data_IF_772513932316
#
_entry.id   IF_772513932316
#
_cell.length_a   1.000
_cell.length_b   1.000
_cell.length_c   1.000
_cell.angle_alpha   90.00
_cell.angle_beta   90.00
_cell.angle_gamma   90.00
#
_symmetry.space_group_name_H-M   'P 1'
#
loop_
_entity.id
_entity.type
_entity.pdbx_description
1 polymer ?
#
# COMPACT_ATOMS: atom_id res chain seq x y z
N UNK A 1 -18.27 -10.78 -2.88
CA UNK A 1 -19.33 -10.06 -2.19
C UNK A 1 -18.91 -8.49 -1.69
N UNK A 2 -19.71 -8.02 -2.45
CA UNK A 2 -19.18 -5.82 -1.93
C UNK A 2 -19.81 -5.74 -0.97
N UNK A 3 -18.34 -5.18 -0.41
CA UNK A 3 -18.76 -4.58 0.74
C UNK A 3 -19.18 -2.68 0.59
N UNK A 4 -20.38 -2.59 0.64
CA UNK A 4 -20.44 -0.79 0.76
C UNK A 4 -19.68 -0.08 2.18
N UNK A 5 -18.95 0.72 2.26
CA UNK A 5 -18.41 1.18 3.06
C UNK A 5 -18.99 2.81 3.43
N UNK A 6 -20.02 2.91 4.81
CA UNK A 6 -20.45 4.17 4.99
C UNK A 6 -19.38 5.12 5.59
N UNK A 7 -18.97 5.90 4.60
CA UNK A 7 -18.09 6.96 4.94
C UNK A 7 -18.83 7.61 6.06
N UNK A 8 -17.86 7.57 7.55
CA UNK A 8 -17.86 8.71 8.22
C UNK A 8 -17.23 9.79 7.94
N UNK A 9 -17.44 10.85 8.27
CA UNK A 9 -17.05 12.55 7.54
C UNK A 9 -16.45 13.00 8.97
N UNK A 10 -15.56 12.47 9.50
CA UNK A 10 -14.88 13.12 10.47
C UNK A 10 -13.34 13.98 9.86
N UNK A 11 -13.17 15.12 9.90
CA UNK A 11 -12.40 16.21 9.52
C UNK A 11 -10.99 15.74 9.46
N UNK A 12 -10.46 16.66 9.23
CA UNK A 12 -8.73 16.47 8.31
C UNK A 12 -7.54 15.25 8.67
N UNK A 13 -6.98 14.64 7.51
CA UNK A 13 -6.03 14.00 6.85
C UNK A 13 -6.91 13.10 6.17
N UNK A 14 -5.57 12.29 5.70
CA UNK A 14 -5.97 10.80 5.46
C UNK A 14 -5.91 9.75 5.93
N UNK A 15 -7.35 8.99 5.61
CA UNK A 15 -7.37 7.92 6.12
C UNK A 15 -7.70 6.62 6.41
N UNK A 16 -7.52 5.57 6.58
CA UNK A 16 -7.20 4.07 5.90
C UNK A 16 -7.96 3.39 6.74
N UNK A 17 -9.02 2.81 5.90
CA UNK A 17 -10.24 1.96 6.99
C UNK A 17 -9.61 0.73 6.88
N UNK A 18 -10.22 -0.07 7.99
CA UNK A 18 -9.47 -1.43 8.56
C UNK A 18 -10.87 -1.93 8.35
N UNK A 19 -11.07 -2.87 7.80
CA UNK A 19 -12.04 -4.16 7.58
C UNK A 19 -12.09 -4.72 9.89
N UNK A 20 -12.64 -5.02 9.87
CA UNK A 20 -12.80 -6.18 11.16
C UNK A 20 -11.38 -6.70 10.86
N UNK A 21 -10.86 -7.07 12.01
CA UNK A 21 -9.32 -7.99 12.94
C UNK A 21 -9.62 -9.41 13.37
N UNK A 22 -8.97 -10.06 13.15
CA UNK A 22 -9.09 -11.31 13.93
C UNK A 22 -7.89 -11.46 14.47
N UNK A 23 -7.55 -11.92 15.46
CA UNK A 23 -6.23 -12.08 16.37
C UNK A 23 -5.32 -13.47 16.03
N UNK A 24 -5.85 -13.41 14.58
CA UNK A 24 -5.09 -14.86 14.51
C UNK A 24 -3.74 -14.80 13.26
N UNK A 25 -3.18 -15.69 12.28
CA UNK A 25 -1.94 -14.92 11.57
C UNK A 25 -3.16 -14.69 10.53
N UNK A 26 -1.87 -13.56 10.05
CA UNK A 26 -3.00 -13.20 8.89
C UNK A 26 -1.76 -13.42 7.36
N UNK A 27 -0.66 -14.06 7.52
CA UNK A 27 0.13 -14.15 6.81
C UNK A 27 1.60 -15.07 7.43
N UNK A 28 1.24 -16.37 6.81
CA UNK A 28 2.82 -16.86 6.63
C UNK A 28 3.23 -17.31 5.76
N UNK A 29 4.72 -17.59 5.78
CA UNK A 29 5.66 -17.75 4.92
C UNK A 29 6.85 -18.82 5.42
N UNK A 30 6.79 -19.84 4.61
CA UNK A 30 7.91 -20.59 5.01
C UNK A 30 8.60 -21.20 3.81
N UNK A 31 10.52 -21.06 4.01
CA UNK A 31 11.16 -21.71 2.85
C UNK A 31 10.88 -20.79 1.55
N UNK A 32 10.29 -19.58 1.50
CA UNK A 32 9.93 -18.90 0.23
C UNK A 32 11.50 -18.68 -0.31
N UNK A 33 11.37 -19.38 -1.68
CA UNK A 33 12.36 -18.37 -3.04
C UNK A 33 11.30 -17.36 -3.66
N UNK A 34 12.27 -16.66 -4.44
CA UNK A 34 11.33 -15.72 -5.07
C UNK A 34 12.10 -15.11 -5.86
N UNK A 35 11.49 -14.90 -7.64
CA UNK A 35 12.38 -14.52 -8.58
C UNK A 35 11.60 -15.32 -10.15
N UNK A 36 12.36 -14.39 -10.90
CA UNK A 36 11.92 -14.62 -12.02
C UNK A 36 12.48 -15.89 -12.87
N UNK A 37 13.99 -15.62 -13.01
CA UNK A 37 14.36 -17.09 -14.28
C UNK A 37 15.34 -17.83 -13.27
N UNK A 38 16.04 -16.92 -11.86
CA UNK A 38 16.35 -17.36 -10.84
C UNK A 38 15.80 -17.43 -9.59
N UNK A 39 16.48 -17.47 -8.50
CA UNK A 39 16.01 -16.65 -7.03
C UNK A 39 16.74 -15.47 -6.81
N UNK A 40 16.08 -14.64 -6.75
CA UNK A 40 16.83 -13.30 -5.93
C UNK A 40 16.97 -13.45 -4.53
N UNK A 41 15.97 -14.23 -4.29
CA UNK A 41 15.83 -14.52 -2.50
C UNK A 41 15.26 -15.33 -2.04
N UNK A 42 16.18 -16.52 -1.13
CA UNK A 42 15.87 -17.66 -0.94
C UNK A 42 15.32 -18.09 0.88
N UNK A 43 14.69 -19.40 0.53
CA UNK A 43 14.71 -19.22 2.30
C UNK A 43 14.18 -18.31 3.42
N UNK A 44 12.98 -17.53 3.02
CA UNK A 44 12.27 -16.73 3.39
C UNK A 44 11.72 -17.22 4.30
N UNK A 45 11.29 -16.77 5.50
CA UNK A 45 10.67 -17.09 6.75
C UNK A 45 10.08 -16.33 7.40
N UNK A 46 8.82 -15.99 8.24
CA UNK A 46 8.18 -15.38 9.04
C UNK A 46 6.73 -15.16 9.02
N UNK A 47 6.13 -14.72 9.87
CA UNK A 47 4.61 -14.84 9.94
C UNK A 47 4.34 -13.52 10.54
N UNK A 48 3.07 -13.15 10.21
CA UNK A 48 2.16 -11.73 10.16
C UNK A 48 0.93 -12.37 11.02
N UNK A 49 0.88 -11.63 12.19
CA UNK A 49 -0.53 -11.33 13.00
C UNK A 49 -1.54 -10.16 12.61
N UNK A 50 -2.29 -10.59 12.18
CA UNK A 50 -3.53 -9.50 12.58
C UNK A 50 -3.36 -8.27 13.49
N UNK A 51 -3.41 -7.38 12.58
CA UNK A 51 -2.97 -5.67 13.36
C UNK A 51 -1.61 -5.18 13.46
N UNK A 52 -0.58 -6.38 13.10
CA UNK A 52 1.10 -6.10 13.30
C UNK A 52 1.42 -5.01 12.43
N UNK A 53 2.54 -4.04 12.61
CA UNK A 53 2.86 -3.47 11.29
C UNK A 53 4.56 -4.00 11.25
N UNK A 54 4.42 -4.59 9.94
CA UNK A 54 5.83 -4.94 10.08
C UNK A 54 6.55 -4.20 9.24
N UNK A 55 7.96 -3.88 9.00
CA UNK A 55 8.85 -3.25 7.91
C UNK A 55 10.18 -4.66 7.24
N UNK A 56 9.95 -4.67 6.23
CA UNK A 56 10.88 -5.44 5.56
C UNK A 56 12.00 -4.17 5.02
N UNK A 57 13.61 -4.46 5.49
CA UNK A 57 14.54 -3.35 5.23
C UNK A 57 15.51 -4.45 4.08
N UNK A 58 16.64 -4.13 3.75
CA UNK A 58 17.66 -5.09 2.68
C UNK A 58 17.92 -4.05 1.49
N UNK A 59 19.15 -4.37 1.16
CA UNK A 59 19.88 -3.34 -0.23
C UNK A 59 19.20 -3.12 -0.90
N UNK A 60 19.13 -2.19 -1.71
CA UNK A 60 18.48 -2.18 -3.08
C UNK A 60 18.71 -3.00 -4.19
N UNK A 61 17.73 -3.83 -5.13
CA UNK A 61 17.93 -4.52 -5.68
C UNK A 61 18.01 -5.88 -4.86
N UNK A 62 17.93 -6.23 -3.87
CA UNK A 62 17.98 -7.63 -3.37
C UNK A 62 16.55 -8.07 -3.64
N UNK A 63 15.79 -7.61 -4.07
CA UNK A 63 14.53 -8.31 -4.46
C UNK A 63 13.20 -8.25 -3.31
N UNK A 64 13.48 -7.22 -2.31
CA UNK A 64 12.38 -6.65 -1.64
C UNK A 64 10.79 -6.84 -2.51
N UNK A 65 10.63 -6.14 -3.28
CA UNK A 65 9.95 -5.39 -4.20
C UNK A 65 9.13 -7.09 -5.02
N UNK A 66 9.72 -7.93 -5.73
CA UNK A 66 9.70 -9.15 -6.04
C UNK A 66 9.37 -9.99 -5.03
N UNK A 67 9.85 -10.25 -3.90
CA UNK A 67 8.88 -10.51 -2.63
C UNK A 67 7.41 -10.39 -2.57
N UNK A 68 7.20 -8.96 -2.29
CA UNK A 68 5.98 -8.03 -2.79
C UNK A 68 5.03 -8.93 -3.61
N UNK A 69 5.10 -8.61 -4.81
CA UNK A 69 4.90 -9.19 -6.08
C UNK A 69 4.65 -10.44 -5.91
N UNK A 70 5.13 -11.12 -5.72
CA UNK A 70 5.03 -13.02 -5.67
C UNK A 70 3.46 -12.70 -4.39
N UNK A 71 3.98 -12.84 -2.87
CA UNK A 71 3.04 -12.35 -2.14
C UNK A 71 1.47 -12.04 -2.69
N UNK A 72 0.83 -11.03 -3.09
CA UNK A 72 0.03 -10.60 -3.95
C UNK A 72 -0.09 -11.62 -5.24
N UNK A 73 0.55 -12.54 -5.32
CA UNK A 73 -0.08 -13.68 -6.52
C UNK A 73 0.54 -13.16 -8.05
N UNK A 74 1.13 -12.00 -8.16
CA UNK A 74 1.38 -11.50 -9.65
C UNK A 74 2.43 -12.15 -10.19
N UNK A 75 3.54 -12.93 -9.64
CA UNK A 75 3.99 -13.95 -9.74
C UNK A 75 4.30 -15.02 -9.35
N UNK A 76 4.68 -16.07 -9.49
CA UNK A 76 4.63 -17.28 -8.61
C UNK A 76 6.16 -17.72 -7.79
N UNK A 77 5.79 -18.00 -6.86
CA UNK A 77 6.74 -18.67 -5.93
C UNK A 77 7.83 -19.83 -6.37
N UNK A 78 8.83 -19.60 -6.62
CA UNK A 78 10.26 -20.53 -6.82
C UNK A 78 10.23 -21.39 -6.40
N UNK A 79 10.37 -21.61 -4.26
CA UNK A 79 10.25 -22.57 -3.88
C UNK A 79 9.44 -22.29 -2.89
N UNK A 80 9.52 -23.03 -1.92
CA UNK A 80 8.70 -22.76 -0.29
C UNK A 80 7.03 -22.66 -0.49
N UNK A 81 6.70 -21.87 0.93
CA UNK A 81 5.06 -21.53 0.41
C UNK A 81 5.10 -20.16 1.43
N UNK A 82 3.74 -19.87 0.87
CA UNK A 82 2.98 -18.89 1.56
C UNK A 82 1.53 -19.02 1.82
N UNK A 83 1.14 -18.58 2.80
CA UNK A 83 -0.52 -18.44 3.17
C UNK A 83 -1.10 -17.26 3.54
N UNK A 84 -2.09 -16.78 3.07
CA UNK A 84 -2.96 -15.63 3.81
C UNK A 84 -4.09 -16.77 4.39
N UNK A 85 -4.33 -15.95 5.48
CA UNK A 85 -5.93 -16.08 6.31
C UNK A 85 -7.12 -15.69 5.18
N UNK A 86 -7.73 -16.48 5.24
CA UNK A 86 -8.81 -16.59 4.03
C UNK A 86 -9.69 -14.92 4.75
N UNK A 87 -9.42 -14.57 5.96
CA UNK A 87 -10.16 -13.41 6.14
C UNK A 87 -9.51 -12.09 5.38
N UNK A 88 -8.09 -11.94 5.22
CA UNK A 88 -7.52 -11.18 4.64
C UNK A 88 -7.61 -10.37 3.43
N UNK A 89 -7.89 -9.49 3.11
CA UNK A 89 -8.47 -8.52 2.03
C UNK A 89 -7.19 -7.56 1.67
N UNK A 90 -6.39 -7.75 0.56
CA UNK A 90 -5.01 -6.88 0.74
C UNK A 90 -5.54 -5.34 -0.28
N UNK A 91 -4.60 -4.45 0.11
CA UNK A 91 -4.89 -3.29 -0.71
C UNK A 91 -2.97 -3.39 -0.72
N UNK A 92 -2.86 -2.92 -1.92
CA UNK A 92 -1.45 -3.08 -2.57
C UNK A 92 -0.72 -1.41 -2.75
N UNK A 93 0.25 -1.00 -2.70
CA UNK A 93 0.68 0.23 -3.00
C UNK A 93 2.20 0.16 -3.73
N UNK A 94 2.02 -0.24 -4.88
CA UNK A 94 3.33 -0.44 -5.58
C UNK A 94 4.11 1.28 -5.99
N UNK A 95 5.32 0.96 -5.73
CA UNK A 95 6.42 1.70 -5.75
C UNK A 95 6.53 2.25 -7.84
N UNK A 96 5.92 1.57 -8.64
CA UNK A 96 6.22 2.22 -9.76
C UNK A 96 4.53 3.45 -9.69
N UNK A 97 5.06 4.14 -10.45
CA UNK A 97 4.19 5.44 -10.78
C UNK A 97 3.41 5.10 -12.57
N UNK A 98 3.51 4.43 -13.28
CA UNK A 98 2.79 3.53 -14.28
C UNK A 98 1.38 3.60 -14.38
N UNK A 99 0.72 4.36 -15.45
CA UNK A 99 -0.64 4.96 -15.50
C UNK A 99 -0.84 3.67 -17.18
N UNK A 100 -1.88 2.97 -16.88
CA UNK A 100 -2.71 2.61 -18.47
C UNK A 100 -2.82 4.00 -19.15
N UNK A 101 -3.65 5.03 -18.48
CA UNK A 101 -4.53 5.70 -19.07
C UNK A 101 -3.78 7.30 -19.00
N UNK A 102 -3.07 7.06 -19.12
CA UNK A 102 -1.89 8.61 -18.72
C UNK A 102 -2.66 9.92 -19.02
N UNK A 103 -3.83 9.98 -19.91
CA UNK A 103 -4.57 11.34 -20.33
C UNK A 103 -5.53 11.59 -19.54
N UNK A 104 -6.12 10.77 -18.74
CA UNK A 104 -7.51 10.59 -17.85
C UNK A 104 -6.51 11.84 -16.35
N UNK A 105 -7.87 12.11 -16.01
CA UNK A 105 -8.15 13.27 -14.67
C UNK A 105 -7.67 12.29 -13.60
N UNK A 106 -7.13 13.01 -12.38
CA UNK A 106 -7.37 12.24 -11.21
C UNK A 106 -9.15 12.04 -10.87
N UNK A 107 -9.75 13.28 -11.34
CA UNK A 107 -11.52 13.27 -11.00
C UNK A 107 -11.46 11.31 -11.90
N UNK A 108 -11.49 11.58 -12.90
CA UNK A 108 -11.57 10.67 -14.01
C UNK A 108 -11.05 9.13 -13.51
N UNK A 109 -9.95 9.26 -13.35
CA UNK A 109 -9.55 7.76 -12.29
C UNK A 109 -10.53 7.56 -11.45
N UNK A 110 -10.41 8.27 -10.34
CA UNK A 110 -10.68 7.78 -8.87
C UNK A 110 -12.63 7.56 -9.59
N UNK A 111 -13.56 8.36 -10.43
CA UNK A 111 -14.98 7.86 -10.88
C UNK A 111 -15.10 6.44 -11.62
N UNK A 112 -14.09 6.75 -12.13
CA UNK A 112 -13.86 4.65 -13.40
C UNK A 112 -13.86 3.79 -12.30
N UNK A 113 -13.05 3.66 -10.93
CA UNK A 113 -12.83 2.88 -10.31
C UNK A 113 -13.77 2.79 -9.59
N UNK A 114 -15.05 4.25 -9.19
CA UNK A 114 -15.70 4.04 -8.07
C UNK A 114 -16.60 4.71 -8.90
N UNK A 115 -17.92 4.01 -9.34
CA UNK A 115 -18.97 4.49 -10.31
C UNK A 115 -19.67 4.77 -9.57
N UNK A 116 -20.22 4.58 -8.77
CA UNK A 116 -21.48 4.54 -7.60
C UNK A 116 -21.03 6.31 -6.80
N UNK A 117 -19.57 6.44 -6.48
CA UNK A 117 -19.45 7.86 -5.91
C UNK A 117 -19.69 9.31 -6.72
N UNK A 118 -19.94 10.32 -6.22
CA UNK A 118 -20.75 11.03 -6.96
C UNK A 118 -19.58 12.62 -6.72
N UNK A 119 -19.44 13.07 -7.93
CA UNK A 119 -18.16 13.72 -8.19
C UNK A 119 -17.88 14.60 -7.25
N UNK A 120 -18.43 15.27 -6.46
CA UNK A 120 -18.44 16.28 -5.28
C UNK A 120 -17.52 15.25 -4.30
N UNK A 121 -17.73 13.97 -3.79
CA UNK A 121 -17.43 13.11 -3.13
C UNK A 121 -15.79 12.83 -3.16
N UNK A 122 -15.78 12.91 -4.82
CA UNK A 122 -14.60 12.25 -6.25
C UNK A 122 -13.60 13.69 -5.38
N UNK A 123 -13.96 14.74 -5.55
CA UNK A 123 -13.19 15.85 -5.50
C UNK A 123 -12.43 16.35 -3.79
N UNK A 124 -13.91 15.90 -2.93
CA UNK A 124 -13.37 16.04 -1.53
C UNK A 124 -12.54 15.17 -0.91
N UNK A 125 -11.87 13.72 -1.47
CA UNK A 125 -11.44 12.75 -1.26
C UNK A 125 -10.21 13.06 -1.93
N UNK A 126 -9.67 13.68 -3.15
CA UNK A 126 -9.05 14.27 -3.55
C UNK A 126 -8.25 15.24 -2.91
N UNK A 127 -8.77 16.21 -2.86
CA UNK A 127 -8.38 17.16 -1.77
C UNK A 127 -7.97 16.66 -0.33
N UNK A 128 -8.22 15.60 0.32
CA UNK A 128 -8.04 15.18 1.52
C UNK A 128 -6.60 14.75 1.22
N UNK A 129 -6.11 13.96 -0.14
CA UNK A 129 -5.20 13.48 -0.50
C UNK A 129 -4.47 14.76 -0.73
N UNK A 130 -4.46 15.87 -0.43
CA UNK A 130 -3.52 16.95 -1.22
C UNK A 130 -3.34 16.95 -2.77
N UNK A 131 -4.70 16.57 -2.94
CA UNK A 131 -4.48 17.01 -4.50
C UNK A 131 -5.21 18.32 -4.64
N UNK A 132 -4.61 19.36 -5.63
CA UNK A 132 -5.80 20.75 -5.31
C UNK A 132 -6.79 20.88 -6.85
N UNK A 133 -7.66 21.49 -6.98
CA UNK A 133 -8.50 21.50 -8.00
C UNK A 133 -7.88 21.63 -9.37
N UNK A 134 -6.80 22.06 -9.17
CA UNK A 134 -6.67 22.12 -10.67
C UNK A 134 -5.51 21.64 -10.99
N UNK A 135 -4.77 20.24 -10.18
CA UNK A 135 -4.33 19.27 -10.48
C UNK A 135 -5.06 17.98 -10.55
N UNK A 136 -6.35 18.15 -9.69
CA UNK A 136 -7.76 16.86 -10.21
C UNK A 136 -8.18 16.81 -11.09
N UNK A 137 -7.93 18.04 -12.40
CA UNK A 137 -8.29 18.13 -13.48
C UNK A 137 -7.38 18.16 -14.60
N UNK A 138 -5.79 17.76 -14.48
CA UNK A 138 -4.78 17.76 -15.54
C UNK A 138 -4.69 15.92 -15.49
N UNK A 139 -4.55 15.53 -17.16
CA UNK A 139 -4.24 14.48 -17.28
C UNK A 139 -2.85 13.62 -16.20
N UNK A 140 -3.74 13.00 -15.64
CA UNK A 140 -2.17 11.97 -14.51
C UNK A 140 -0.61 11.94 -14.92
N UNK A 141 -0.83 11.61 -16.43
CA UNK A 141 0.60 11.54 -16.77
C UNK A 141 1.45 12.73 -17.12
N UNK A 142 0.70 14.37 -16.76
CA UNK A 142 1.38 15.80 -16.37
C UNK A 142 1.20 16.08 -15.61
N UNK A 143 1.14 15.49 -14.41
CA UNK A 143 1.54 15.78 -13.07
C UNK A 143 3.01 14.90 -12.49
N UNK A 144 3.54 16.06 -11.48
CA UNK A 144 4.65 15.38 -10.67
C UNK A 144 4.16 14.20 -10.01
N UNK A 145 5.72 13.17 -9.89
CA UNK A 145 5.77 11.83 -9.29
C UNK A 145 4.87 11.94 -7.66
N UNK A 146 5.26 12.91 -7.50
CA UNK A 146 4.31 13.05 -5.78
C UNK A 146 3.08 13.19 -5.74
N UNK A 147 2.47 14.21 -6.74
CA UNK A 147 0.93 14.33 -7.22
C UNK A 147 -0.09 12.93 -7.48
N UNK A 148 1.19 12.30 -8.59
CA UNK A 148 0.34 11.04 -9.14
C UNK A 148 0.56 9.86 -7.82
N UNK A 149 1.83 9.82 -6.98
CA UNK A 149 1.74 9.01 -5.60
C UNK A 149 0.28 9.46 -5.03
N UNK A 150 0.17 10.77 -4.83
CA UNK A 150 -0.71 10.68 -3.95
C UNK A 150 -2.24 10.88 -4.42
N UNK A 151 -2.35 10.47 -5.45
CA UNK A 151 -3.48 10.09 -6.88
C UNK A 151 -3.74 8.19 -6.19
N UNK A 152 -2.33 7.93 -6.47
CA UNK A 152 -2.66 6.39 -5.75
C UNK A 152 -2.95 6.34 -4.72
N UNK A 153 -2.70 7.13 -3.87
CA UNK A 153 -2.96 7.09 -2.07
C UNK A 153 -4.54 7.25 -1.95
N UNK A 154 -4.80 8.22 -2.97
CA UNK A 154 -6.25 8.68 -2.72
C UNK A 154 -7.15 7.08 -2.96
N UNK A 155 -6.82 7.01 -3.77
CA UNK A 155 -7.41 5.00 -4.77
C UNK A 155 -7.47 4.39 -3.21
N UNK A 156 -6.01 4.24 -2.52
CA UNK A 156 -5.57 2.68 -1.88
C UNK A 156 -7.08 3.24 -0.83
N UNK A 157 -6.96 4.90 -0.24
CA UNK A 157 -7.65 5.10 0.76
C UNK A 157 -9.21 4.45 0.56
N UNK A 158 -9.33 4.61 -0.49
CA UNK A 158 -11.29 4.10 -1.05
C UNK A 158 -11.36 2.88 -0.83
N UNK A 159 -9.94 1.81 -1.14
CA UNK A 159 -10.32 0.54 -1.40
C UNK A 159 -10.01 0.00 0.07
N UNK A 160 -11.24 -0.76 0.63
CA UNK A 160 -11.35 -1.69 1.71
C UNK A 160 -10.42 -2.55 1.94
N UNK A 161 -9.54 -2.79 3.04
CA UNK A 161 -9.01 -3.61 2.95
C UNK A 161 -8.42 -4.29 4.75
N UNK A 162 -7.78 -4.85 5.18
CA UNK A 162 -7.50 -5.30 6.41
C UNK A 162 -6.17 -5.47 6.10
N UNK A 163 -5.40 -5.29 5.83
CA UNK A 163 -3.56 -5.83 5.07
C UNK A 163 -3.33 -4.47 4.30
N UNK A 164 -2.67 -4.19 4.27
CA UNK A 164 -1.32 -3.04 3.63
C UNK A 164 -0.20 -3.35 3.50
N UNK A 165 -0.34 -4.21 2.13
CA UNK A 165 1.54 -3.95 1.53
C UNK A 165 1.28 -2.81 0.69
N UNK A 166 3.15 -2.32 1.21
CA UNK A 166 3.28 -1.47 0.67
C UNK A 166 4.65 -0.86 0.15
N UNK A 167 5.17 -0.91 -0.73
CA UNK A 167 6.23 -0.88 -1.78
C UNK A 167 7.29 0.81 -2.02
N UNK A 168 8.16 0.56 -0.83
CA UNK A 168 8.44 2.23 -0.85
C UNK A 168 7.74 3.32 -0.96
N UNK A 169 6.69 3.74 -0.56
CA UNK A 169 5.28 4.84 -0.75
C UNK A 169 6.10 6.22 -0.11
N UNK A 170 7.22 6.02 0.37
CA UNK A 170 7.58 7.93 0.34
C UNK A 170 8.16 8.38 -1.04
N UNK A 171 9.06 7.29 -1.45
CA UNK A 171 10.41 8.16 -2.29
C UNK A 171 9.42 9.15 -3.58
N UNK A 172 7.82 9.24 -3.30
CA UNK A 172 7.98 10.19 -4.26
C UNK A 172 7.14 11.60 -3.61
N UNK A 173 6.89 11.19 -2.06
CA UNK A 173 6.11 12.21 -1.39
C UNK A 173 6.84 13.47 -0.82
N UNK A 174 6.29 14.76 -0.65
CA UNK A 174 6.45 15.74 0.05
C UNK A 174 6.71 15.17 1.72
N UNK A 175 7.35 16.13 2.34
CA UNK A 175 7.41 16.02 3.64
C UNK A 175 6.11 16.16 4.10
N UNK A 176 4.86 17.03 3.87
CA UNK A 176 3.36 17.26 4.58
C UNK A 176 2.71 15.89 4.12
N UNK A 177 3.11 15.20 2.83
CA UNK A 177 2.54 13.66 2.58
C UNK A 177 2.87 12.57 3.31
N UNK A 178 4.38 12.79 3.29
CA UNK A 178 5.13 11.54 4.61
C UNK A 178 4.23 11.92 5.71
N UNK A 179 4.37 12.63 6.76
CA UNK A 179 3.36 13.03 7.83
C UNK A 179 1.95 12.35 7.99
N UNK A 180 1.37 12.94 6.64
CA UNK A 180 0.77 12.29 6.86
C UNK A 180 -0.36 10.72 6.52
N UNK A 181 0.79 10.33 5.80
CA UNK A 181 0.74 8.99 5.56
C UNK A 181 1.55 7.96 6.69
N UNK A 182 2.20 8.49 7.46
CA UNK A 182 2.78 7.94 8.63
C UNK A 182 1.41 8.06 9.56
N UNK A 183 1.10 9.44 9.90
CA UNK A 183 -0.17 9.20 10.60
C UNK A 183 -1.43 8.35 10.12
N UNK A 184 -1.26 8.21 9.26
CA UNK A 184 -2.56 7.45 8.80
C UNK A 184 -2.45 5.63 8.78
N UNK A 185 -0.94 5.09 9.02
CA UNK A 185 -0.22 3.50 9.28
C UNK A 185 -0.12 3.15 10.38
N UNK A 186 -0.09 4.61 11.09
CA UNK A 186 -0.07 4.64 12.34
C UNK A 186 -1.44 3.58 13.20
N UNK A 187 -2.04 4.60 12.66
CA UNK A 187 -3.54 4.54 13.43
C UNK A 187 -4.62 3.63 12.45
N UNK A 188 -3.97 2.81 11.44
CA UNK A 188 -4.59 1.83 10.69
C UNK A 188 -4.53 0.48 11.68
N UNK A 189 -6.10 0.48 11.99
CA UNK A 189 -6.43 -0.56 12.80
C UNK A 189 -5.90 -2.21 12.07
N UNK A 190 -5.71 -2.25 10.55
CA UNK A 190 -5.45 -3.10 10.09
C UNK A 190 -3.67 -3.82 10.21
N UNK A 191 -2.82 -5.09 9.52
CA UNK A 191 -1.99 -5.32 9.11
C UNK A 191 -1.53 -4.41 8.40
N UNK A 192 0.29 -4.25 8.64
CA UNK A 192 0.77 -3.45 7.69
C UNK A 192 2.15 -4.24 7.03
N UNK A 193 2.76 -4.41 6.24
CA UNK A 193 3.83 -4.70 5.54
C UNK A 193 4.27 -4.13 4.54
N UNK A 194 5.04 -3.15 5.24
CA UNK A 194 5.77 -2.07 4.72
C UNK A 194 7.60 -2.48 3.95
N UNK A 195 7.56 -2.23 2.62
CA UNK A 195 9.21 -2.12 2.58
C UNK A 195 9.83 -0.62 2.56
N UNK A 196 10.33 -0.72 2.90
CA UNK A 196 10.98 0.98 3.34
C UNK A 196 12.80 1.07 3.81
N UNK A 197 13.46 1.74 3.16
CA UNK A 197 14.89 2.21 3.87
C UNK A 197 14.67 3.49 4.85
N UNK A 198 13.96 4.15 4.37
CA UNK A 198 13.56 5.36 5.26
C UNK A 198 13.05 5.03 7.14
N UNK A 199 14.15 5.06 7.98
CA UNK A 199 14.12 4.26 9.37
C UNK A 199 13.53 5.38 10.02
N UNK A 200 13.82 6.70 9.57
CA UNK A 200 12.68 7.79 10.24
C UNK A 200 11.21 7.83 10.05
N UNK A 201 10.99 7.11 9.02
CA UNK A 201 9.53 7.30 8.61
C UNK A 201 8.67 6.18 9.68
N UNK A 202 9.69 5.05 9.72
CA UNK A 202 8.87 3.60 10.45
C UNK A 202 8.83 3.32 12.08
N UNK A 203 10.37 4.07 12.68
CA UNK A 203 11.21 3.86 13.95
C UNK A 203 9.88 3.92 14.82
N UNK A 204 8.83 4.87 14.54
CA UNK A 204 8.23 5.51 16.10
C UNK A 204 6.64 4.43 15.83
N UNK A 205 6.28 3.89 15.08
CA UNK A 205 5.28 2.73 14.99
C UNK A 205 5.15 0.89 14.41
N UNK A 206 6.39 0.97 13.74
CA UNK A 206 6.24 -0.51 13.30
C UNK A 206 6.79 -0.90 14.87
N UNK A 207 6.17 -1.91 13.99
CA UNK A 207 6.49 -2.98 15.65
C UNK A 207 7.13 -4.45 15.68
N UNK A 208 7.78 -4.62 14.07
CA UNK A 208 8.81 -5.29 13.66
C UNK A 208 9.65 -4.79 12.44
N UNK A 209 10.77 -5.28 12.47
CA UNK A 209 11.50 -5.04 11.49
C UNK A 209 12.56 -6.15 10.97
N UNK A 210 11.99 -6.59 9.90
CA UNK A 210 12.85 -8.27 9.13
C UNK A 210 13.70 -7.54 8.31
N UNK A 211 15.01 -7.94 8.64
CA UNK A 211 15.79 -7.37 7.87
C UNK A 211 16.51 -8.71 7.04
N UNK A 212 16.45 -8.56 5.71
CA UNK A 212 16.39 -9.75 4.70
C UNK A 212 17.88 -10.15 4.10
N UNK A 213 18.73 -9.06 4.50
CA UNK A 213 20.21 -9.04 4.59
C UNK A 213 20.90 -10.19 5.85
N UNK A 214 20.58 -9.99 6.56
CA UNK A 214 20.85 -11.07 7.59
C UNK A 214 20.30 -12.27 7.71
N UNK A 215 21.18 -13.29 7.27
CA UNK A 215 21.08 -14.31 7.23
C UNK A 215 22.15 -15.66 7.03
#
# INVERSE_FOLDING_TARGET
MKVVLKLRADGAGMAIFALPLTDTEHLFVKHLAVGYHYPVLSNIEFSIKGGQKVVITGFNGIGKSTLLITLIGEIPSMQGRFKFSDQVTIGYFEQDLEWQEPELTPIQIVANAYPDMVTKDVRKHLARCGISSKHAMQAIGTLSGGEQAKVKMCLLTLTPCNFLIMDEPTNHLDVQAKEALKTALSTFAGTVLLVSHEEAFYRDWAQRVINIEKK
#
